data_IF_685398032006
#
_entry.id   IF_685398032006
#
_cell.length_a   1.000
_cell.length_b   1.000
_cell.length_c   1.000
_cell.angle_alpha   90.00
_cell.angle_beta   90.00
_cell.angle_gamma   90.00
#
_symmetry.space_group_name_H-M   'P 1'
#
loop_
_entity.id
_entity.type
_entity.pdbx_description
1 polymer ?
#
# COMPACT_ATOMS: atom_id res chain seq x y z
N UNK A 1 -1.24 8.03 -4.25
CA UNK A 1 -0.39 8.29 -5.53
C UNK A 1 0.65 7.38 -5.58
N UNK A 2 0.90 6.35 -5.02
CA UNK A 2 1.72 5.16 -5.21
C UNK A 2 0.98 4.10 -6.34
N UNK A 3 -0.40 3.95 -5.83
CA UNK A 3 -1.08 2.43 -6.52
C UNK A 3 -1.07 3.29 -8.06
N UNK A 4 -1.55 4.67 -8.06
CA UNK A 4 -1.83 5.32 -9.57
C UNK A 4 -0.15 4.88 -10.55
N UNK A 5 1.14 5.44 -9.66
CA UNK A 5 2.63 4.56 -10.36
C UNK A 5 2.48 3.46 -10.99
N UNK A 6 2.41 2.54 -10.14
CA UNK A 6 2.89 0.92 -10.23
C UNK A 6 1.54 0.66 -11.12
N UNK A 7 0.41 1.51 -11.35
CA UNK A 7 -0.65 0.76 -12.82
C UNK A 7 -0.38 1.79 -13.70
N UNK A 8 0.26 2.56 -13.62
CA UNK A 8 0.81 3.30 -15.04
C UNK A 8 1.62 2.00 -15.93
N UNK A 9 2.28 1.57 -16.62
CA UNK A 9 2.72 0.32 -17.50
C UNK A 9 4.08 1.42 -17.83
N UNK A 10 3.37 2.42 -18.72
CA UNK A 10 4.72 3.30 -19.19
C UNK A 10 5.93 3.80 -18.08
N UNK A 11 5.22 4.12 -16.47
CA UNK A 11 6.15 4.04 -15.81
C UNK A 11 6.67 2.59 -14.97
N UNK A 12 5.93 1.73 -15.25
CA UNK A 12 7.08 0.67 -14.19
C UNK A 12 7.97 0.06 -15.88
N UNK A 13 8.28 0.42 -17.08
CA UNK A 13 8.58 -0.20 -18.06
C UNK A 13 9.71 1.01 -18.37
N UNK A 14 9.66 2.06 -18.29
CA UNK A 14 11.22 3.11 -18.03
C UNK A 14 11.48 3.87 -17.11
N UNK A 15 10.96 3.69 -15.95
CA UNK A 15 11.47 4.35 -14.69
C UNK A 15 12.54 3.11 -14.46
N UNK A 16 13.77 3.69 -13.56
CA UNK A 16 14.83 3.04 -12.94
C UNK A 16 14.53 1.57 -11.95
N UNK A 17 14.61 0.47 -12.19
CA UNK A 17 14.06 -0.61 -11.07
C UNK A 17 13.97 -0.36 -9.85
N UNK A 18 15.35 0.40 -9.18
CA UNK A 18 15.23 0.96 -8.41
C UNK A 18 14.00 1.84 -7.54
N UNK A 19 13.60 3.10 -8.27
CA UNK A 19 12.76 3.44 -8.20
C UNK A 19 11.36 2.64 -8.30
N UNK A 20 11.27 1.80 -9.10
CA UNK A 20 9.68 1.05 -9.29
C UNK A 20 9.99 0.17 -7.99
N UNK A 21 10.93 -0.41 -7.63
CA UNK A 21 10.84 -0.99 -6.38
C UNK A 21 10.49 -0.41 -4.95
N UNK A 22 11.32 0.95 -4.64
CA UNK A 22 11.15 1.90 -3.57
C UNK A 22 9.48 1.78 -3.39
N UNK A 23 8.82 2.58 -4.61
CA UNK A 23 7.57 2.27 -4.64
C UNK A 23 6.46 1.10 -4.28
N UNK A 24 6.96 0.69 -4.65
CA UNK A 24 6.17 -0.96 -4.45
C UNK A 24 6.47 -1.39 -2.78
N UNK A 25 8.04 -0.98 -2.49
CA UNK A 25 7.73 -1.20 -0.72
C UNK A 25 6.72 -0.20 -0.34
N UNK A 26 6.76 1.07 -0.57
CA UNK A 26 5.72 1.90 0.20
C UNK A 26 5.01 1.47 0.13
N UNK A 27 4.31 0.80 -1.27
CA UNK A 27 2.54 0.47 -1.82
C UNK A 27 2.56 -0.64 -0.62
N UNK A 28 3.10 -1.80 -0.19
CA UNK A 28 3.42 -2.80 0.86
C UNK A 28 3.11 -2.18 2.26
N UNK A 29 4.47 -1.13 2.90
CA UNK A 29 4.46 -0.59 4.13
C UNK A 29 2.90 0.06 3.71
N UNK A 30 2.34 1.01 3.36
CA UNK A 30 1.09 1.50 3.77
C UNK A 30 0.04 0.68 3.83
N UNK A 31 -0.34 -0.26 2.76
CA UNK A 31 -1.10 -1.38 2.85
C UNK A 31 -1.17 -2.40 4.50
N UNK A 32 0.05 -2.68 4.78
CA UNK A 32 0.31 -3.35 5.75
C UNK A 32 -0.34 -2.50 7.18
N UNK A 33 0.01 -1.18 7.26
CA UNK A 33 -0.37 0.21 8.05
C UNK A 33 -1.68 0.05 8.11
N UNK A 34 -2.35 0.23 7.09
CA UNK A 34 -3.90 0.31 6.93
C UNK A 34 -4.80 -1.10 7.17
N UNK A 35 -4.12 -2.41 7.10
CA UNK A 35 -4.78 -3.69 7.32
C UNK A 35 -4.79 -3.78 8.89
N UNK A 36 -3.40 -3.46 9.42
CA UNK A 36 -3.71 -3.40 10.85
C UNK A 36 -4.53 -2.58 11.73
N UNK A 37 -4.92 -1.21 11.13
CA UNK A 37 -5.47 -0.24 11.65
C UNK A 37 -7.16 -0.84 11.63
N UNK A 38 -7.27 -1.29 10.26
CA UNK A 38 -9.05 -2.03 9.97
C UNK A 38 -8.75 -3.22 10.52
N UNK A 39 -7.99 -4.34 11.05
CA UNK A 39 -8.28 -5.16 12.20
C UNK A 39 -8.77 -4.83 13.40
N UNK A 40 -8.01 -3.30 14.36
CA UNK A 40 -7.72 -2.96 15.41
C UNK A 40 -9.47 -2.46 15.05
N UNK A 41 -9.87 -1.58 14.01
CA UNK A 41 -11.07 -1.00 14.02
C UNK A 41 -12.24 -1.96 14.38
N UNK A 42 -11.89 -3.42 13.76
CA UNK A 42 -13.11 -4.17 13.43
C UNK A 42 -13.21 -5.25 15.09
N UNK A 43 -12.05 -5.33 15.78
CA UNK A 43 -11.82 -5.83 17.20
C UNK A 43 -12.45 -4.80 18.03
N UNK A 44 -12.25 -3.48 18.17
CA UNK A 44 -13.18 -2.51 18.89
C UNK A 44 -14.40 -2.38 18.74
N UNK A 45 -15.19 -3.03 17.91
CA UNK A 45 -16.64 -2.60 16.95
C UNK A 45 -16.98 -3.83 17.87
N UNK A 46 -16.24 -4.73 17.85
CA UNK A 46 -16.76 -6.19 18.76
C UNK A 46 -16.79 -6.11 20.04
N UNK A 47 -15.97 -5.06 20.76
CA UNK A 47 -15.91 -4.91 21.64
C UNK A 47 -17.52 -4.22 22.56
N UNK A 48 -17.80 -3.42 21.26
CA UNK A 48 -19.04 -2.25 21.79
C UNK A 48 -20.41 -3.25 21.27
N UNK A 49 -20.16 -4.60 21.33
CA UNK A 49 -21.64 -4.96 21.02
C UNK A 49 -21.94 -6.14 22.33
#
# INVERSE_FOLDING_TARGET
MVGKKLSNERFVANAKPEVVQKERDKQADYQAKYDATVARIDEMKKLVK
#
